data_IF_310494271062
#
_entry.id   IF_310494271062
#
_cell.length_a   1.000
_cell.length_b   1.000
_cell.length_c   1.000
_cell.angle_alpha   90.00
_cell.angle_beta   90.00
_cell.angle_gamma   90.00
#
_symmetry.space_group_name_H-M   'P 1'
#
loop_
_entity.id
_entity.type
_entity.pdbx_description
1 polymer ?
#
# COMPACT_ATOMS: atom_id res chain seq x y z
N UNK A 1 18.68 -0.63 9.11
CA UNK A 1 18.15 0.08 7.99
C UNK A 1 18.85 0.00 6.83
N UNK A 2 18.16 0.46 5.66
CA UNK A 2 19.05 0.48 4.72
C UNK A 2 17.97 0.43 3.18
N UNK A 3 18.68 0.70 2.17
CA UNK A 3 17.73 0.26 1.16
C UNK A 3 17.88 -0.89 0.65
N UNK A 4 15.93 -1.15 0.67
CA UNK A 4 15.49 -2.66 -0.06
C UNK A 4 15.78 -2.54 -1.39
N UNK A 5 15.79 -1.93 -2.23
CA UNK A 5 16.37 -2.48 -3.37
C UNK A 5 17.57 -2.83 -3.94
N UNK A 6 18.66 -2.39 -2.99
CA UNK A 6 20.00 -2.84 -3.12
C UNK A 6 20.48 -4.23 -3.12
N UNK A 7 21.29 -4.96 -3.81
CA UNK A 7 21.70 -6.05 -3.64
C UNK A 7 22.89 -6.19 -1.91
N UNK A 8 23.43 -4.95 -1.53
CA UNK A 8 23.80 -5.03 -0.15
C UNK A 8 22.79 -6.09 0.38
N UNK A 9 21.34 -5.17 0.57
CA UNK A 9 20.47 -5.31 1.61
C UNK A 9 19.88 -6.62 1.44
N UNK A 10 19.79 -7.12 0.34
CA UNK A 10 19.46 -8.52 -0.12
C UNK A 10 20.44 -9.48 0.72
N UNK A 11 21.73 -9.37 0.71
CA UNK A 11 22.94 -10.25 1.35
C UNK A 11 22.81 -9.98 2.40
N UNK A 12 22.98 -9.06 3.35
CA UNK A 12 22.10 -8.73 4.48
C UNK A 12 21.65 -9.57 5.19
N UNK A 13 20.36 -9.28 4.82
CA UNK A 13 18.87 -10.40 5.48
C UNK A 13 19.53 -11.78 5.06
N UNK A 14 20.30 -11.79 3.98
CA UNK A 14 20.23 -13.71 3.84
C UNK A 14 21.14 -14.33 4.69
N UNK A 15 22.43 -13.24 4.94
CA UNK A 15 23.42 -13.31 6.19
C UNK A 15 22.68 -13.71 8.05
N UNK A 16 21.75 -12.83 7.78
CA UNK A 16 21.26 -12.61 8.92
C UNK A 16 20.23 -13.75 9.07
N UNK A 17 19.52 -14.58 8.17
CA UNK A 17 18.92 -15.71 8.14
C UNK A 17 19.50 -16.95 8.08
N UNK A 18 20.62 -17.29 7.46
CA UNK A 18 21.49 -17.91 7.77
C UNK A 18 22.38 -18.22 9.39
N UNK A 19 22.39 -16.99 9.52
CA UNK A 19 23.74 -17.52 10.72
C UNK A 19 23.20 -16.45 12.36
N UNK A 20 21.66 -15.76 12.22
CA UNK A 20 20.95 -15.07 13.21
C UNK A 20 19.45 -15.75 13.50
N UNK A 21 18.92 -16.13 12.48
CA UNK A 21 17.74 -16.85 12.69
C UNK A 21 17.20 -17.70 12.82
N UNK A 22 18.63 -19.07 12.42
CA UNK A 22 18.51 -20.17 12.11
C UNK A 22 17.28 -20.93 11.78
N UNK A 23 17.00 -21.03 10.50
CA UNK A 23 16.42 -21.31 10.27
C UNK A 23 15.90 -20.88 8.50
N UNK A 24 15.11 -21.19 7.58
CA UNK A 24 14.28 -20.90 6.54
C UNK A 24 13.44 -20.01 6.82
N UNK A 25 13.15 -18.93 5.88
CA UNK A 25 11.63 -18.37 6.15
C UNK A 25 10.65 -18.87 5.09
N UNK A 26 8.90 -19.27 5.78
CA UNK A 26 7.97 -19.65 4.90
C UNK A 26 7.18 -18.24 4.51
N UNK A 27 7.63 -17.09 5.12
CA UNK A 27 6.23 -15.93 4.05
C UNK A 27 7.59 -14.96 3.98
N UNK A 28 6.95 -14.39 2.72
CA UNK A 28 8.15 -12.87 2.54
C UNK A 28 6.39 -12.28 2.30
N UNK A 29 6.59 -10.89 3.21
CA UNK A 29 5.88 -9.76 2.74
C UNK A 29 6.12 -8.70 1.98
N UNK A 30 5.69 -8.56 0.79
CA UNK A 30 6.43 -7.25 0.15
C UNK A 30 5.63 -5.90 0.21
N UNK A 31 6.14 -5.41 1.04
CA UNK A 31 5.39 -3.79 1.43
C UNK A 31 5.91 -2.40 1.23
N UNK A 32 6.54 -2.12 0.02
CA UNK A 32 7.43 -1.51 -0.11
C UNK A 32 6.45 0.02 -1.06
N UNK A 33 6.83 1.25 -0.55
CA UNK A 33 6.32 2.55 -1.45
C UNK A 33 7.39 3.12 -1.16
N UNK A 34 7.80 3.68 -2.26
CA UNK A 34 8.88 4.43 -2.73
C UNK A 34 8.86 5.38 -3.78
N UNK A 35 9.49 6.69 -3.25
CA UNK A 35 8.68 7.34 -4.92
C UNK A 35 10.58 7.12 -5.65
N UNK A 36 11.70 6.26 -5.22
CA UNK A 36 12.34 6.14 -5.96
C UNK A 36 13.43 4.91 -5.52
N UNK A 37 13.85 4.13 -7.23
CA UNK A 37 14.10 2.97 -7.17
C UNK A 37 15.81 3.03 -7.61
N UNK A 38 17.50 2.91 -7.04
CA UNK A 38 18.52 2.85 -8.19
C UNK A 38 18.02 1.34 -8.29
N UNK A 39 18.35 1.25 -9.89
CA UNK A 39 18.45 -0.19 -9.90
C UNK A 39 19.41 -1.11 -9.68
N UNK A 40 19.48 -1.93 -8.73
CA UNK A 40 21.52 -2.96 -8.54
C UNK A 40 21.36 -3.21 -10.03
N UNK A 41 20.67 -3.56 -10.70
CA UNK A 41 21.50 -4.26 -12.02
C UNK A 41 22.40 -3.40 -13.28
N UNK A 42 21.48 -2.07 -13.56
CA UNK A 42 22.40 -0.74 -14.19
C UNK A 42 22.89 0.14 -13.84
N UNK A 43 22.52 0.65 -12.43
CA UNK A 43 23.04 1.85 -11.81
C UNK A 43 21.89 2.69 -11.99
N UNK A 44 20.81 2.77 -12.98
CA UNK A 44 19.86 3.84 -12.69
C UNK A 44 19.12 3.84 -11.79
N UNK A 45 18.98 5.39 -11.28
CA UNK A 45 17.76 5.82 -10.84
C UNK A 45 16.99 6.22 -11.12
N UNK A 46 15.69 5.18 -11.07
CA UNK A 46 14.50 5.61 -11.61
C UNK A 46 13.62 6.80 -10.30
N UNK A 47 12.39 7.78 -10.93
CA UNK A 47 11.72 8.33 -10.15
C UNK A 47 10.19 8.34 -9.95
N UNK A 48 9.39 7.52 -9.66
CA UNK A 48 8.01 7.33 -10.17
C UNK A 48 7.40 8.50 -10.21
N UNK A 49 6.28 9.14 -11.24
CA UNK A 49 5.14 9.70 -11.00
C UNK A 49 4.27 9.49 -10.51
N UNK A 50 3.01 10.04 -10.12
CA UNK A 50 1.95 9.34 -9.69
C UNK A 50 1.23 10.73 -10.83
N UNK A 51 0.59 10.44 -11.79
CA UNK A 51 0.39 11.05 -13.01
C UNK A 51 -0.88 9.61 -13.69
N UNK A 52 -1.54 10.54 -14.41
CA UNK A 52 -2.65 9.94 -15.34
C UNK A 52 -2.20 9.59 -16.45
N UNK A 53 -2.67 8.81 -17.33
CA UNK A 53 -1.87 8.39 -18.76
C UNK A 53 -2.82 8.24 -20.03
N UNK A 54 -3.96 8.99 -19.52
CA UNK A 54 -5.14 9.76 -20.57
C UNK A 54 -5.18 11.09 -20.86
N UNK A 55 -5.40 11.80 -19.44
CA UNK A 55 -6.13 13.16 -19.40
C UNK A 55 -5.54 13.87 -18.16
N UNK A 56 -5.86 15.02 -17.93
CA UNK A 56 -5.42 15.52 -16.83
C UNK A 56 -7.08 15.25 -15.90
N UNK A 57 -6.50 15.05 -14.38
CA UNK A 57 -7.62 14.70 -13.58
C UNK A 57 -7.74 15.81 -12.52
N UNK A 58 -9.09 16.22 -12.57
CA UNK A 58 -9.06 17.78 -11.76
C UNK A 58 -10.09 17.08 -11.04
N UNK A 59 -10.03 17.38 -9.37
CA UNK A 59 -10.86 16.73 -8.15
C UNK A 59 -10.68 17.14 -6.88
N UNK A 60 -11.62 17.49 -6.22
CA UNK A 60 -11.70 18.00 -5.32
C UNK A 60 -10.65 17.04 -3.84
N UNK A 61 -9.91 17.50 -3.13
CA UNK A 61 -9.47 16.68 -1.90
C UNK A 61 -9.26 17.36 -0.98
N UNK A 62 -9.40 16.46 0.46
CA UNK A 62 -8.92 17.66 1.58
C UNK A 62 -7.65 17.66 1.94
N UNK A 63 -7.70 19.51 2.24
CA UNK A 63 -6.06 19.67 2.65
C UNK A 63 -5.77 19.55 4.01
N UNK A 64 -5.27 18.94 4.78
CA UNK A 64 -5.17 18.07 6.23
C UNK A 64 -4.57 19.35 6.91
N UNK A 65 -3.76 20.25 5.90
CA UNK A 65 -2.83 21.18 6.67
C UNK A 65 -4.22 22.26 7.34
N UNK A 66 -4.56 23.20 6.29
CA UNK A 66 -5.55 23.89 6.08
C UNK A 66 -6.99 23.51 6.80
N UNK A 67 -7.02 22.40 6.69
CA UNK A 67 -8.89 21.87 7.44
C UNK A 67 -9.68 22.03 6.11
N UNK A 68 -9.27 22.76 4.88
CA UNK A 68 -10.21 22.60 3.90
C UNK A 68 -10.36 21.93 2.96
N UNK A 69 -11.22 22.04 2.03
CA UNK A 69 -11.53 21.04 0.38
C UNK A 69 -10.48 22.27 -0.12
N UNK A 70 -9.87 21.25 -0.90
CA UNK A 70 -9.24 22.54 -2.00
C UNK A 70 -9.20 21.32 -3.96
N UNK A 71 -9.47 22.34 -4.83
CA UNK A 71 -9.33 21.28 -6.01
C UNK A 71 -7.57 20.80 -6.11
N UNK A 72 -7.68 19.75 -6.86
CA UNK A 72 -6.14 19.26 -7.08
C UNK A 72 -5.92 18.99 -8.32
N UNK A 73 -5.06 19.19 -9.27
CA UNK A 73 -5.01 18.75 -10.19
C UNK A 73 -3.61 17.74 -10.71
N UNK A 74 -4.18 16.65 -11.39
CA UNK A 74 -3.03 15.69 -11.74
C UNK A 74 -3.03 15.67 -13.05
N UNK A 75 -1.80 16.19 -13.74
CA UNK A 75 -1.57 16.25 -15.11
C UNK A 75 -1.29 14.93 -15.54
N UNK A 76 -0.59 14.88 -16.77
CA UNK A 76 -0.53 13.48 -17.50
C UNK A 76 1.23 13.16 -17.95
N UNK A 77 0.93 11.58 -17.54
CA UNK A 77 2.42 11.07 -17.62
C UNK A 77 3.13 11.14 -18.83
N UNK A 78 4.63 11.41 -19.09
CA UNK A 78 5.00 11.37 -20.11
C UNK A 78 5.66 9.25 -20.26
N UNK A 79 5.87 9.50 -21.64
CA UNK A 79 6.31 7.52 -21.60
C UNK A 79 7.31 6.77 -20.97
N UNK A 80 8.36 8.04 -20.22
CA UNK A 80 9.33 7.92 -19.31
C UNK A 80 8.75 7.85 -17.79
N UNK A 81 8.00 8.75 -17.60
CA UNK A 81 7.51 8.34 -16.13
C UNK A 81 6.70 7.04 -16.22
N UNK A 82 5.82 6.72 -16.99
CA UNK A 82 5.42 5.46 -16.47
C UNK A 82 6.23 4.35 -16.66
N UNK A 83 7.38 4.36 -17.21
CA UNK A 83 8.21 3.16 -17.10
C UNK A 83 9.32 3.87 -16.39
N UNK A 84 9.35 4.85 -15.86
CA UNK A 84 10.18 5.01 -14.43
C UNK A 84 9.10 4.66 -13.13
N UNK A 85 8.06 4.92 -13.34
CA UNK A 85 6.98 4.01 -12.36
C UNK A 85 6.58 2.75 -12.23
N UNK A 86 6.91 2.17 -13.34
CA UNK A 86 6.96 0.33 -13.86
C UNK A 86 8.20 0.27 -12.68
N UNK A 87 9.32 0.89 -13.33
CA UNK A 87 10.59 0.26 -12.24
C UNK A 87 10.70 0.09 -10.89
N UNK A 88 9.83 1.08 -10.49
CA UNK A 88 9.96 1.75 -8.93
C UNK A 88 8.99 0.93 -8.04
N UNK A 89 7.78 0.70 -8.49
CA UNK A 89 6.23 0.05 -7.79
C UNK A 89 6.10 -1.15 -8.63
N UNK A 90 6.13 -1.47 -9.66
CA UNK A 90 6.16 -3.04 -10.41
C UNK A 90 6.73 -3.93 -9.54
N UNK A 91 6.82 -5.24 -10.30
CA UNK A 91 7.26 -6.53 -9.31
C UNK A 91 8.44 -7.19 -9.71
N UNK A 92 9.66 -6.15 -10.37
CA UNK A 92 10.65 -6.22 -10.41
C UNK A 92 11.40 -6.52 -9.53
N UNK A 93 11.49 -5.92 -8.49
CA UNK A 93 12.61 -5.87 -7.40
C UNK A 93 11.96 -7.49 -6.29
N UNK A 94 10.58 -7.37 -6.09
CA UNK A 94 9.63 -8.32 -5.38
C UNK A 94 10.47 -9.68 -6.02
N UNK A 95 10.51 -9.61 -7.35
CA UNK A 95 10.95 -10.79 -7.81
C UNK A 95 12.28 -11.32 -7.72
N UNK A 96 13.44 -9.79 -7.90
CA UNK A 96 14.70 -10.05 -7.24
C UNK A 96 15.07 -10.37 -5.66
N UNK A 97 14.24 -10.71 -4.83
CA UNK A 97 14.03 -10.72 -3.46
C UNK A 97 13.95 -12.22 -3.44
N UNK A 98 12.78 -12.70 -4.24
CA UNK A 98 12.54 -14.11 -4.09
C UNK A 98 13.66 -15.07 -4.55
N UNK A 99 14.28 -14.50 -6.21
CA UNK A 99 14.98 -15.00 -6.50
C UNK A 99 16.76 -15.17 -5.82
N UNK A 100 17.03 -13.85 -5.23
CA UNK A 100 17.99 -14.01 -4.03
C UNK A 100 18.14 -14.60 -3.11
N UNK A 101 16.20 -14.80 -2.12
CA UNK A 101 16.12 -15.67 -1.23
C UNK A 101 16.54 -17.47 -1.78
N UNK A 102 15.59 -17.32 -3.15
CA UNK A 102 16.32 -18.75 -3.38
C UNK A 102 17.30 -19.47 -3.26
N UNK A 103 18.29 -18.66 -4.31
CA UNK A 103 19.83 -18.76 -4.63
C UNK A 103 20.52 -19.35 -3.07
N UNK A 104 19.90 -18.46 -2.04
CA UNK A 104 20.99 -18.72 -1.03
C UNK A 104 20.36 -19.96 -0.53
N UNK A 105 19.24 -20.44 -0.72
CA UNK A 105 18.60 -21.76 -0.63
C UNK A 105 18.15 -21.50 1.43
N UNK A 106 17.57 -20.16 1.41
CA UNK A 106 16.84 -19.65 3.21
C UNK A 106 14.98 -19.91 2.27
N UNK A 107 14.59 -20.41 1.59
CA UNK A 107 13.03 -20.90 1.30
C UNK A 107 12.46 -22.16 1.91
N UNK A 108 11.94 -22.11 2.34
CA UNK A 108 10.99 -23.51 3.03
C UNK A 108 10.13 -23.70 2.08
N UNK A 109 9.27 -25.21 2.11
CA UNK A 109 8.33 -25.76 1.76
C UNK A 109 7.12 -24.97 2.39
N UNK A 110 6.09 -24.70 1.15
CA UNK A 110 5.03 -24.21 1.42
C UNK A 110 5.40 -22.90 1.82
N UNK A 111 6.57 -22.33 0.67
CA UNK A 111 6.92 -21.19 1.41
C UNK A 111 5.67 -19.75 0.37
N UNK A 112 4.91 -19.05 1.26
CA UNK A 112 3.95 -17.72 0.60
C UNK A 112 4.96 -16.16 0.45
N UNK A 113 4.15 -16.18 -0.47
CA UNK A 113 4.81 -14.44 -0.56
C UNK A 113 3.57 -13.48 -1.09
N UNK A 114 2.97 -12.39 0.11
CA UNK A 114 2.35 -11.64 -0.47
C UNK A 114 2.84 -10.33 -0.91
N UNK A 115 2.43 -9.43 -2.56
CA UNK A 115 3.18 -8.19 -2.24
C UNK A 115 1.55 -6.93 -2.26
N UNK A 116 1.65 -6.07 -1.37
CA UNK A 116 0.63 -4.97 -1.56
C UNK A 116 0.28 -4.18 -2.62
N UNK A 117 -1.09 -3.94 -2.79
CA UNK A 117 -1.34 -3.47 -3.90
C UNK A 117 -2.84 -2.66 -3.46
N UNK A 118 -3.16 -1.70 -4.45
CA UNK A 118 -4.81 -1.05 -4.32
C UNK A 118 -5.25 -0.76 -5.64
N UNK A 119 -6.68 -1.37 -5.88
CA UNK A 119 -7.14 -0.63 -6.88
C UNK A 119 -8.36 -0.28 -6.56
N UNK A 120 -9.25 0.64 -5.75
CA UNK A 120 -10.13 1.12 -5.20
C UNK A 120 -11.20 1.36 -5.93
N UNK A 121 -12.11 2.06 -5.79
CA UNK A 121 -13.20 2.59 -6.47
C UNK A 121 -13.33 3.15 -8.36
N UNK A 122 -14.49 3.27 -8.92
CA UNK A 122 -14.19 3.95 -10.01
C UNK A 122 -14.02 5.43 -9.93
N UNK A 123 -14.28 6.09 -9.08
CA UNK A 123 -13.86 7.37 -8.45
C UNK A 123 -11.91 7.92 -8.74
N UNK A 124 -11.90 6.50 -8.11
CA UNK A 124 -10.10 6.49 -8.31
C UNK A 124 -9.65 6.00 -9.63
N UNK A 125 -10.05 5.73 -9.98
CA UNK A 125 -9.44 4.82 -11.58
C UNK A 125 -8.63 5.74 -12.31
N UNK A 126 -9.12 6.52 -12.69
CA UNK A 126 -8.03 7.96 -13.25
C UNK A 126 -6.80 8.02 -12.85
N UNK A 127 -7.10 7.92 -11.39
CA UNK A 127 -5.76 8.19 -10.44
C UNK A 127 -4.75 7.01 -10.29
N UNK A 128 -5.52 5.59 -9.91
CA UNK A 128 -4.71 4.62 -9.76
C UNK A 128 -4.86 3.43 -10.97
N UNK A 129 -5.84 3.17 -11.04
CA UNK A 129 -6.12 2.31 -12.37
C UNK A 129 -5.74 2.14 -13.91
N UNK A 130 -5.91 3.55 -13.95
CA UNK A 130 -5.66 4.01 -15.33
C UNK A 130 -4.21 5.03 -15.24
N UNK A 131 -3.91 5.09 -13.99
CA UNK A 131 -2.27 5.79 -13.91
C UNK A 131 -1.47 5.23 -14.48
N UNK A 132 -0.22 6.17 -13.72
CA UNK A 132 1.19 5.66 -13.97
C UNK A 132 1.56 4.36 -12.96
N UNK A 133 0.65 4.49 -12.26
CA UNK A 133 0.79 3.34 -10.68
C UNK A 133 -0.18 2.19 -11.21
N UNK A 134 -1.31 2.42 -11.70
CA UNK A 134 -1.77 1.05 -12.47
C UNK A 134 -1.02 0.54 -13.23
N UNK A 135 -0.46 1.40 -14.36
CA UNK A 135 0.99 0.31 -15.31
C UNK A 135 1.78 -0.30 -14.51
N UNK A 136 2.43 0.15 -13.33
CA UNK A 136 3.13 -0.60 -12.02
C UNK A 136 2.69 -1.61 -11.46
N UNK A 137 1.25 -1.51 -11.22
CA UNK A 137 0.76 -2.65 -10.39
C UNK A 137 -0.12 -4.19 -11.44
N UNK A 138 0.03 -3.54 -12.56
CA UNK A 138 0.06 -4.76 -13.11
C UNK A 138 1.04 -5.05 -13.94
N UNK A 139 1.86 -4.76 -13.55
CA UNK A 139 3.60 -5.36 -14.14
C UNK A 139 3.68 -6.46 -12.77
N UNK A 140 3.51 -5.75 -11.09
CA UNK A 140 3.49 -6.27 -10.18
C UNK A 140 2.36 -7.92 -9.94
N UNK A 141 1.21 -7.73 -10.90
CA UNK A 141 0.29 -8.76 -10.85
C UNK A 141 0.64 -9.68 -12.01
N UNK A 142 1.29 -9.23 -13.06
CA UNK A 142 2.28 -10.69 -13.85
C UNK A 142 3.20 -10.79 -13.48
N UNK A 143 4.56 -10.43 -12.25
CA UNK A 143 4.87 -10.48 -11.34
C UNK A 143 4.66 -11.94 -10.81
N UNK A 144 3.69 -11.49 -9.74
CA UNK A 144 2.99 -12.71 -8.94
C UNK A 144 2.73 -13.59 -9.70
N UNK A 145 2.07 -14.16 -10.96
CA UNK A 145 1.69 -15.20 -11.15
C UNK A 145 2.82 -16.03 -11.82
N UNK A 146 4.04 -15.29 -12.53
CA UNK A 146 5.18 -15.87 -12.50
C UNK A 146 5.58 -16.14 -11.78
N UNK A 147 5.84 -15.36 -10.05
CA UNK A 147 6.47 -16.11 -8.66
C UNK A 147 5.25 -17.48 -8.27
N UNK A 148 4.20 -17.27 -8.22
CA UNK A 148 3.33 -18.38 -8.12
C UNK A 148 3.72 -19.74 -9.16
N UNK A 149 3.79 -19.59 -10.27
CA UNK A 149 4.29 -20.77 -10.94
C UNK A 149 5.45 -21.06 -10.50
N UNK A 150 6.82 -20.30 -10.25
CA UNK A 150 8.02 -21.10 -10.15
C UNK A 150 7.81 -21.80 -8.56
N UNK A 151 7.64 -21.15 -7.55
CA UNK A 151 7.47 -21.18 -6.23
C UNK A 151 6.15 -22.23 -5.81
N UNK A 152 5.33 -22.55 -6.34
CA UNK A 152 4.38 -23.53 -6.43
C UNK A 152 5.04 -25.05 -7.35
N UNK A 153 5.85 -25.06 -8.39
CA UNK A 153 7.05 -26.33 -8.77
C UNK A 153 8.02 -26.52 -7.89
N UNK A 154 8.59 -25.50 -7.53
CA UNK A 154 9.99 -26.04 -6.13
C UNK A 154 9.47 -26.01 -4.75
N UNK A 155 8.56 -25.48 -4.20
CA UNK A 155 8.24 -25.10 -2.98
C UNK A 155 6.97 -26.17 -2.32
N UNK A 156 6.05 -26.00 -3.70
CA UNK A 156 4.22 -26.12 -3.38
C UNK A 156 4.01 -25.02 -2.79
N UNK A 157 4.54 -23.49 -2.59
CA UNK A 157 4.75 -22.72 -2.49
C UNK A 157 3.60 -21.73 -3.30
N UNK A 158 3.07 -20.78 -2.79
CA UNK A 158 2.48 -19.67 -3.64
C UNK A 158 2.52 -18.20 -3.38
N UNK A 159 2.29 -17.30 -4.45
CA UNK A 159 2.91 -15.74 -4.34
C UNK A 159 1.14 -14.76 -4.67
N UNK A 160 1.21 -14.44 -3.60
CA UNK A 160 0.08 -13.12 -3.98
C UNK A 160 -0.04 -11.99 -4.42
N UNK A 161 -0.86 -11.18 -4.89
CA UNK A 161 -1.36 -9.56 -4.66
C UNK A 161 -2.15 -9.87 -3.77
N UNK A 162 -2.04 -8.81 -3.00
CA UNK A 162 -3.39 -8.45 -2.06
C UNK A 162 -3.97 -6.90 -2.05
N UNK A 163 -5.11 -6.96 -2.22
CA UNK A 163 -5.72 -5.41 -2.83
C UNK A 163 -5.77 -4.97 -0.98
N UNK A 164 -5.60 -4.13 -0.55
CA UNK A 164 -6.19 -3.32 0.75
C UNK A 164 -7.03 -2.69 0.41
N UNK A 165 -8.12 -2.45 1.51
CA UNK A 165 -8.79 -1.19 1.49
C UNK A 165 -7.95 0.05 1.36
N UNK A 166 -8.90 1.38 1.09
CA UNK A 166 -8.37 2.82 1.80
C UNK A 166 -8.45 2.77 2.37
N UNK A 167 -6.83 3.50 3.04
CA UNK A 167 -6.43 3.42 4.43
C UNK A 167 -5.53 4.92 4.16
N UNK A 168 -5.94 5.73 5.85
CA UNK A 168 -4.44 6.90 5.75
C UNK A 168 -3.35 6.22 6.05
N UNK A 169 -2.55 6.87 5.28
CA UNK A 169 -1.04 6.61 5.35
C UNK A 169 -0.18 7.95 4.66
N UNK A 170 1.20 7.74 5.28
CA UNK A 170 2.09 9.18 4.64
C UNK A 170 1.63 9.08 3.08
N UNK A 171 2.14 7.86 2.63
CA UNK A 171 1.88 7.94 0.71
C UNK A 171 0.44 8.15 0.30
N UNK A 172 -0.77 7.76 1.40
CA UNK A 172 -1.97 7.85 0.45
C UNK A 172 -2.37 9.44 0.80
N UNK A 173 -2.36 10.33 1.87
CA UNK A 173 -2.83 11.53 2.32
C UNK A 173 -2.63 12.83 1.57
N UNK A 174 -1.49 12.29 0.64
CA UNK A 174 -1.07 13.38 -0.48
C UNK A 174 -1.52 12.94 -1.73
N UNK A 175 -2.23 11.82 -1.80
CA UNK A 175 -2.81 11.62 -3.42
C UNK A 175 -4.01 12.36 -3.36
N UNK A 176 -4.15 12.91 -4.71
CA UNK A 176 -4.91 13.76 -4.93
C UNK A 176 -6.72 12.88 -5.08
N UNK A 177 -7.65 13.62 -4.27
CA UNK A 177 -9.26 13.01 -3.99
C UNK A 177 -9.07 11.75 -3.21
N UNK A 178 -8.28 11.25 -3.14
CA UNK A 178 -7.96 9.75 -1.57
C UNK A 178 -8.06 10.66 -0.75
N UNK A 179 -7.80 11.65 0.37
CA UNK A 179 -8.05 12.05 1.52
C UNK A 179 -9.83 12.21 1.44
N UNK A 180 -9.98 12.82 0.57
CA UNK A 180 -11.75 12.62 1.04
C UNK A 180 -12.28 11.62 0.82
N UNK A 181 -12.20 10.72 -0.77
CA UNK A 181 -12.39 9.62 -0.84
C UNK A 181 -12.62 8.54 0.82
N UNK A 182 -10.97 8.87 1.32
CA UNK A 182 -11.22 8.20 2.50
C UNK A 182 -12.30 8.76 3.78
N UNK A 183 -12.16 9.86 4.16
CA UNK A 183 -13.00 10.19 4.85
C UNK A 183 -14.55 9.94 4.98
N UNK A 184 -15.06 9.94 3.11
CA UNK A 184 -16.11 9.44 3.00
C UNK A 184 -16.54 7.73 3.16
N UNK A 185 -15.15 7.43 2.84
CA UNK A 185 -15.91 5.19 3.17
C UNK A 185 -15.66 4.96 4.58
N UNK A 186 -14.89 5.82 5.51
CA UNK A 186 -14.77 5.74 6.90
C UNK A 186 -15.71 5.85 7.22
N UNK A 187 -16.61 6.98 6.82
CA UNK A 187 -18.35 6.93 7.45
C UNK A 187 -18.75 6.10 7.40
N UNK A 188 -19.18 5.98 6.23
CA UNK A 188 -20.27 4.71 5.43
C UNK A 188 -19.66 3.03 6.21
N UNK A 189 -18.57 3.12 6.17
CA UNK A 189 -17.96 1.67 6.73
C UNK A 189 -18.73 1.61 8.41
N UNK A 190 -18.22 2.76 9.10
CA UNK A 190 -18.52 2.72 10.66
C UNK A 190 -19.67 2.47 10.71
N UNK A 191 -20.73 3.31 9.88
CA UNK A 191 -21.96 2.98 10.01
C UNK A 191 -22.87 1.85 10.22
N UNK A 192 -21.92 0.91 9.13
CA UNK A 192 -22.46 -0.46 8.42
C UNK A 192 -21.41 -1.38 10.03
N UNK A 193 -20.55 -0.66 10.41
CA UNK A 193 -19.61 -1.60 11.48
C UNK A 193 -18.60 -2.64 10.67
N UNK A 194 -17.76 -2.25 9.32
CA UNK A 194 -17.07 -2.78 8.27
C UNK A 194 -15.64 -2.22 8.51
N UNK A 195 -15.44 -0.62 9.30
CA UNK A 195 -14.23 0.25 9.75
C UNK A 195 -13.40 -1.28 9.83
N UNK A 196 -11.88 -0.73 9.35
CA UNK A 196 -10.95 -1.83 9.84
C UNK A 196 -9.51 -0.60 9.36
N UNK A 197 -8.69 -0.70 9.89
CA UNK A 197 -7.37 0.25 10.40
C UNK A 197 -6.58 -0.85 9.46
N UNK A 198 -4.78 -0.08 9.55
CA UNK A 198 -4.05 -1.37 8.72
C UNK A 198 -4.45 -2.67 9.79
N UNK A 199 -4.15 -2.30 11.09
CA UNK A 199 -3.81 -3.71 11.98
C UNK A 199 -5.24 -4.64 11.69
N UNK A 200 -6.09 -4.38 11.79
CA UNK A 200 -7.44 -5.31 11.52
C UNK A 200 -7.34 -5.92 10.39
N UNK A 201 -7.05 -5.33 9.27
CA UNK A 201 -6.92 -5.43 7.63
C UNK A 201 -5.39 -6.55 7.70
N UNK A 202 -4.32 -6.18 7.94
CA UNK A 202 -3.75 -7.19 7.76
C UNK A 202 -3.95 -8.47 8.84
N UNK A 203 -4.27 -8.00 10.08
CA UNK A 203 -4.49 -9.54 11.04
C UNK A 203 -5.51 -10.14 10.02
N UNK A 204 -6.81 -9.61 9.56
CA UNK A 204 -7.72 -10.78 8.49
C UNK A 204 -7.33 -10.93 7.10
N UNK A 205 -6.33 -10.00 6.56
CA UNK A 205 -5.49 -11.39 5.39
C UNK A 205 -4.69 -12.38 5.89
N UNK A 206 -3.91 -12.41 7.06
CA UNK A 206 -3.35 -13.11 7.81
C UNK A 206 -3.96 -14.22 8.07
N UNK A 207 -4.76 -14.36 8.83
CA UNK A 207 -5.79 -15.55 9.55
C UNK A 207 -6.70 -15.91 9.14
N UNK A 208 -7.49 -15.20 8.23
CA UNK A 208 -8.81 -15.86 7.21
C UNK A 208 -8.12 -16.32 5.80
N UNK A 209 -7.23 -15.56 5.14
CA UNK A 209 -6.79 -15.88 4.09
C UNK A 209 -5.60 -16.55 3.60
N UNK A 210 -4.50 -16.04 4.11
CA UNK A 210 -2.91 -16.23 3.74
C UNK A 210 -3.13 -17.78 4.84
N UNK A 211 -3.05 -17.80 6.17
CA UNK A 211 -3.19 -19.08 6.87
C UNK A 211 -4.22 -20.08 6.96
N UNK A 212 -5.41 -19.03 6.65
CA UNK A 212 -7.01 -19.54 6.94
C UNK A 212 -7.54 -20.44 6.05
N UNK A 213 -8.90 -20.48 6.14
CA UNK A 213 -9.70 -21.43 5.19
C UNK A 213 -10.82 -20.48 4.47
N UNK A 214 -10.57 -19.39 4.71
CA UNK A 214 -11.88 -18.20 3.90
C UNK A 214 -10.92 -17.28 3.36
N UNK A 215 -10.02 -17.83 2.39
CA UNK A 215 -9.88 -16.61 1.22
C UNK A 215 -10.57 -16.25 0.55
N UNK A 216 -10.60 -14.49 0.49
CA UNK A 216 -11.33 -14.23 -0.82
C UNK A 216 -10.84 -13.44 -1.96
N UNK A 217 -10.82 -14.56 -2.96
CA UNK A 217 -9.34 -14.40 -4.15
C UNK A 217 -10.56 -14.27 -5.25
N UNK A 218 -9.96 -13.20 -6.04
CA UNK A 218 -10.79 -12.80 -7.59
C UNK A 218 -10.38 -13.28 -8.88
N UNK A 219 -11.10 -13.44 -9.99
CA UNK A 219 -10.68 -13.96 -10.89
C UNK A 219 -9.34 -13.48 -11.35
N UNK A 220 -8.40 -12.38 -11.13
CA UNK A 220 -7.09 -12.52 -11.54
C UNK A 220 -6.38 -12.95 -10.64
N UNK A 221 -6.82 -13.64 -9.21
CA UNK A 221 -6.04 -14.57 -8.37
C UNK A 221 -5.37 -13.25 -7.59
N UNK A 222 -5.92 -12.50 -6.86
CA UNK A 222 -5.60 -11.34 -6.26
C UNK A 222 -6.10 -11.63 -5.06
N UNK A 223 -5.65 -11.60 -3.61
CA UNK A 223 -6.37 -11.72 -2.70
C UNK A 223 -7.14 -10.53 -2.49
N UNK A 224 -8.45 -10.79 -1.78
CA UNK A 224 -9.09 -9.24 -1.75
C UNK A 224 -9.75 -9.12 -0.03
N UNK A 225 -8.65 -8.41 0.91
CA UNK A 225 -9.23 -7.99 2.06
C UNK A 225 -10.13 -6.52 1.89
N UNK A 226 -9.84 -5.67 0.78
CA UNK A 226 -10.85 -4.87 -0.16
C UNK A 226 -12.72 -5.08 0.11
N UNK A 227 -12.51 -6.03 -0.15
CA UNK A 227 -14.15 -7.06 -0.36
C UNK A 227 -14.83 -6.72 0.29
N UNK A 228 -14.88 -5.86 1.34
CA UNK A 228 -16.55 -5.06 2.40
C UNK A 228 -16.04 -3.66 1.81
N UNK A 229 -15.07 -2.93 1.34
CA UNK A 229 -14.87 -1.72 0.94
C UNK A 229 -15.98 -1.64 -0.61
N UNK A 230 -15.27 -2.74 -1.41
CA UNK A 230 -15.94 -2.97 -2.57
C UNK A 230 -17.42 -3.55 -2.77
N UNK A 231 -17.99 -3.53 -1.55
CA UNK A 231 -19.64 -3.84 -1.38
C UNK A 231 -20.65 -3.13 -1.96
N UNK A 232 -21.28 -3.29 -2.71
CA UNK A 232 -22.52 -2.53 -3.86
C UNK A 232 -23.08 -1.48 -2.92
N UNK A 233 -23.34 -2.03 -1.82
CA UNK A 233 -24.35 -0.87 -0.94
C UNK A 233 -22.99 0.05 0.05
N UNK A 234 -21.67 0.20 -0.03
CA UNK A 234 -21.10 0.48 0.47
C UNK A 234 -20.38 1.72 -0.30
N UNK A 235 -20.45 1.12 -1.75
CA UNK A 235 -19.98 2.19 -3.16
C UNK A 235 -20.84 2.87 -3.57
N UNK A 236 -22.19 2.39 -3.69
CA UNK A 236 -23.40 3.31 -3.69
C UNK A 236 -23.85 4.45 -2.56
N UNK A 237 -23.15 4.49 -1.66
CA UNK A 237 -23.87 4.93 -0.10
C UNK A 237 -22.35 6.28 -0.54
N UNK A 238 -21.24 6.13 -0.71
CA UNK A 238 -19.78 7.18 -0.81
C UNK A 238 -20.19 7.72 -2.28
N UNK A 239 -20.76 7.45 -3.28
CA UNK A 239 -20.72 7.80 -4.58
C UNK A 239 -21.93 8.68 -4.37
N UNK A 240 -23.33 8.69 -3.59
CA UNK A 240 -24.25 9.32 -3.61
C UNK A 240 -23.78 10.08 -2.33
N UNK A 241 -22.92 10.51 -1.41
CA UNK A 241 -22.29 11.39 -0.38
C UNK A 241 -21.30 12.30 -1.02
N UNK A 242 -20.38 11.94 -2.70
CA UNK A 242 -19.87 12.27 -3.07
C UNK A 242 -19.99 13.53 -3.79
N UNK A 243 -21.32 13.10 -4.33
CA UNK A 243 -22.12 14.18 -4.90
C UNK A 243 -22.27 15.17 -4.42
N UNK A 244 -22.77 14.92 -3.41
CA UNK A 244 -23.70 16.21 -2.28
C UNK A 244 -22.35 16.73 -1.38
N UNK A 245 -20.75 16.49 -1.01
CA UNK A 245 -20.16 17.24 -0.78
C UNK A 245 -19.42 18.43 -1.07
N UNK A 246 -19.03 19.30 0.06
CA UNK A 246 -18.73 20.87 -0.16
C UNK A 246 -18.52 21.49 0.81
N UNK A 247 -17.53 22.04 0.24
CA UNK A 247 -16.33 23.20 1.11
C UNK A 247 -16.91 23.08 2.15
N UNK A 248 -17.77 23.44 1.98
CA UNK A 248 -18.76 23.62 3.74
C UNK A 248 -18.99 22.93 4.53
N UNK A 249 -19.66 21.53 3.66
CA UNK A 249 -20.25 20.53 4.54
C UNK A 249 -19.36 19.28 4.99
N UNK A 250 -18.01 19.36 4.13
CA UNK A 250 -17.78 18.07 4.12
C UNK A 250 -17.15 17.56 5.97
N UNK A 251 -16.66 18.07 6.62
CA UNK A 251 -16.41 17.97 7.99
C UNK A 251 -17.60 17.14 8.53
N UNK A 252 -18.80 17.52 8.50
CA UNK A 252 -20.18 16.84 9.20
C UNK A 252 -20.66 15.65 8.07
N UNK A 253 -20.17 15.74 6.90
CA UNK A 253 -21.00 14.97 5.49
C UNK A 253 -19.67 13.39 5.75
N UNK A 254 -18.50 13.76 6.13
CA UNK A 254 -17.45 13.20 6.14
C UNK A 254 -17.41 12.41 7.62
N UNK A 255 -16.40 11.30 7.70
CA UNK A 255 -15.39 11.10 8.71
C UNK A 255 -14.68 12.05 8.76
N UNK A 256 -14.48 13.27 8.99
CA UNK A 256 -13.09 13.76 8.47
C UNK A 256 -12.78 13.85 9.86
N UNK A 257 -12.83 13.55 10.92
CA UNK A 257 -12.34 13.20 12.15
C UNK A 257 -11.33 12.56 12.36
N UNK A 258 -11.75 11.34 12.33
CA UNK A 258 -11.56 9.80 12.13
C UNK A 258 -10.07 9.72 10.73
N UNK A 259 -10.38 10.62 9.95
CA UNK A 259 -9.55 10.47 9.01
C UNK A 259 -8.11 11.00 9.66
N UNK A 260 -8.87 12.07 9.74
CA UNK A 260 -6.81 13.15 10.45
C UNK A 260 -6.69 12.83 11.93
N UNK A 261 -7.37 12.00 12.29
CA UNK A 261 -6.95 11.29 13.95
C UNK A 261 -5.91 10.21 13.44
N UNK A 262 -6.76 9.75 12.63
CA UNK A 262 -5.73 8.37 11.74
C UNK A 262 -4.23 8.85 11.29
N UNK A 263 -4.30 9.78 10.54
CA UNK A 263 -3.00 10.59 9.90
C UNK A 263 -2.25 11.13 10.85
N UNK A 264 -2.79 11.84 12.18
CA UNK A 264 -1.92 12.59 13.18
C UNK A 264 -1.25 11.47 14.17
N UNK A 265 -1.76 10.30 13.79
CA UNK A 265 -1.25 8.84 14.70
C UNK A 265 -0.22 8.27 13.62
N UNK A 266 -0.05 8.48 12.59
CA UNK A 266 0.64 7.87 11.56
C UNK A 266 2.36 9.04 12.24
N UNK A 267 1.99 10.00 12.80
CA UNK A 267 3.72 10.41 13.46
C UNK A 267 3.29 10.68 14.70
N UNK A 268 2.66 10.07 15.63
CA UNK A 268 2.57 10.15 16.75
C UNK A 268 1.85 10.87 18.13
N UNK A 269 0.93 11.79 17.36
CA UNK A 269 0.30 12.60 17.61
C UNK A 269 -1.39 12.30 18.10
N UNK A 270 -1.94 12.83 19.29
CA UNK A 270 -3.17 12.58 19.30
C UNK A 270 -3.79 11.47 19.98
N UNK A 271 -2.90 11.11 20.68
CA UNK A 271 -3.32 9.37 21.17
C UNK A 271 -3.30 10.30 23.11
N UNK A 272 -4.65 9.83 23.40
CA UNK A 272 -4.65 10.25 24.72
C UNK A 272 -4.01 9.84 26.51
N UNK A 273 -3.21 8.47 25.56
CA UNK A 273 -2.07 8.08 26.95
C UNK A 273 -0.50 8.97 26.37
N UNK A 274 -0.74 9.73 25.67
CA UNK A 274 0.74 10.43 25.81
C UNK A 274 0.66 11.68 26.41
N UNK A 275 1.74 12.18 27.28
CA UNK A 275 1.49 13.70 27.57
C UNK A 275 2.22 14.41 26.70
N UNK A 276 2.06 14.91 25.64
CA UNK A 276 2.56 15.96 25.21
C UNK A 276 3.35 17.52 25.78
N UNK A 277 3.11 17.70 26.74
CA UNK A 277 3.19 18.76 27.75
C UNK A 277 4.72 18.23 27.97
N UNK A 278 5.06 16.40 28.63
CA UNK A 278 6.23 16.83 29.15
C UNK A 278 7.34 16.66 27.79
N UNK A 279 8.72 17.25 28.33
CA UNK A 279 9.63 17.65 27.99
C UNK A 279 10.35 16.07 27.08
N UNK A 280 10.79 16.33 25.98
CA UNK A 280 11.41 14.91 25.58
C UNK A 280 13.02 15.51 25.38
N UNK A 281 13.89 14.54 25.63
CA UNK A 281 15.54 14.69 25.62
C UNK A 281 15.94 14.11 24.38
N UNK A 282 16.37 14.67 23.47
CA UNK A 282 16.83 14.46 21.92
C UNK A 282 18.17 13.33 22.07
N UNK A 283 19.10 13.98 22.98
CA UNK A 283 19.92 13.03 23.43
C UNK A 283 19.90 11.69 24.17
N UNK A 284 18.81 11.06 24.51
CA UNK A 284 18.34 9.90 25.19
C UNK A 284 17.90 9.09 23.90
N UNK A 285 16.68 9.74 22.97
CA UNK A 285 16.35 9.32 22.00
C UNK A 285 17.20 8.65 20.79
N UNK A 286 18.39 9.45 21.08
CA UNK A 286 19.54 9.51 19.78
C UNK A 286 20.51 7.80 19.92
N UNK A 287 20.43 7.43 21.20
CA UNK A 287 20.71 6.61 21.85
C UNK A 287 20.43 4.84 21.21
N UNK A 288 19.04 5.50 20.98
CA UNK A 288 18.14 4.08 20.63
C UNK A 288 18.62 3.43 19.40
N UNK A 289 19.06 1.98 19.53
CA UNK A 289 19.20 1.45 18.38
C UNK A 289 18.24 0.58 17.64
N UNK A 290 17.48 0.45 16.26
CA UNK A 290 17.13 -0.04 15.62
C UNK A 290 17.17 -1.92 15.93
#
# INVERSE_FOLDING_TARGET
>A
MGDAFSNEMKEDVIKYIKEEFGGKIDLLIYSLASAVRTDPKDGVTYRSALKSTEKEIVGPSINLEKEEIEETVMGVATPEEIHSTVKVMGGEDWKLWVEALDEAGVIDKGFKTVAYSYLGPKVTYGIYKDGTIGAAKRDLEHTSDTLNDFLKKKYNGEAYVSLSKALMTRASAVIPIFPLYAALLYRVMKEKGLHEGTIEQKHRLLKDMVYGNKPEIDSERRLRPDNWEMREDVQAEVEALWDKVTPENFKEISDYKGAREEFMNLSGFGFDNVDYDTDIDLDELAKLQP
#
